data_IF_450443081454
#
_entry.id   IF_450443081454
#
_cell.length_a   1.000
_cell.length_b   1.000
_cell.length_c   1.000
_cell.angle_alpha   90.00
_cell.angle_beta   90.00
_cell.angle_gamma   90.00
#
_symmetry.space_group_name_H-M   'P 1'
#
loop_
_entity.id
_entity.type
_entity.pdbx_description
1 polymer ?
#
# COMPACT_ATOMS: atom_id res chain seq x y z
N UNK A 1 -42.45 -40.45 27.46
CA UNK A 1 -43.35 -40.40 29.20
C UNK A 1 -42.33 -39.28 30.06
N UNK A 2 -42.80 -38.82 30.57
CA UNK A 2 -42.80 -38.21 31.95
C UNK A 2 -43.07 -37.97 33.01
N UNK A 3 -42.48 -37.66 34.48
CA UNK A 3 -42.76 -36.65 34.83
C UNK A 3 -41.23 -35.66 35.12
N UNK A 4 -41.14 -34.23 35.23
CA UNK A 4 -42.21 -33.33 35.94
C UNK A 4 -42.63 -32.85 37.39
N UNK A 5 -42.26 -32.07 38.20
CA UNK A 5 -42.25 -31.39 39.13
C UNK A 5 -41.77 -30.29 38.86
N UNK A 6 -42.15 -28.70 38.93
CA UNK A 6 -43.23 -28.52 39.57
C UNK A 6 -42.43 -27.58 40.47
N UNK A 7 -43.10 -26.56 41.09
CA UNK A 7 -44.23 -25.56 41.02
C UNK A 7 -44.29 -24.20 41.96
N UNK A 8 -45.20 -23.10 41.14
CA UNK A 8 -45.52 -21.69 42.04
C UNK A 8 -44.55 -20.07 41.62
N UNK A 9 -45.11 -19.11 41.27
CA UNK A 9 -46.03 -18.67 40.78
C UNK A 9 -47.42 -17.92 41.95
N UNK A 10 -46.90 -16.60 41.81
CA UNK A 10 -48.15 -15.23 42.27
C UNK A 10 -47.16 -14.14 41.95
N UNK A 11 -48.24 -12.74 41.80
CA UNK A 11 -49.05 -12.84 40.92
C UNK A 11 -49.74 -11.52 40.78
N UNK A 12 -50.02 -10.51 40.11
CA UNK A 12 -50.61 -9.36 40.54
C UNK A 12 -50.55 -7.89 41.12
N UNK A 13 -50.24 -6.99 41.29
CA UNK A 13 -51.93 -6.07 40.29
C UNK A 13 -51.50 -4.74 39.59
N UNK A 14 -52.20 -4.51 39.01
CA UNK A 14 -52.38 -3.18 37.91
C UNK A 14 -53.03 -2.19 38.36
N UNK A 15 -52.78 -0.69 37.77
CA UNK A 15 -53.50 0.17 37.98
C UNK A 15 -54.02 1.08 36.94
N UNK A 16 -55.10 2.20 37.42
CA UNK A 16 -55.81 2.02 35.67
C UNK A 16 -55.95 3.96 36.16
N UNK A 17 -56.30 4.37 34.61
CA UNK A 17 -56.88 5.87 34.35
C UNK A 17 -56.47 5.92 33.31
N UNK A 18 -57.51 6.87 32.37
CA UNK A 18 -57.33 7.34 31.01
C UNK A 18 -58.47 8.62 30.76
N UNK A 19 -58.49 9.24 29.86
CA UNK A 19 -59.10 10.54 29.58
C UNK A 19 -58.14 11.76 29.43
N UNK A 20 -58.23 12.70 29.61
CA UNK A 20 -59.88 13.42 28.15
C UNK A 20 -58.90 14.07 26.91
N UNK A 21 -59.50 14.48 25.93
CA UNK A 21 -59.24 15.14 24.86
C UNK A 21 -59.63 17.10 25.10
N UNK A 22 -59.18 17.40 24.86
CA UNK A 22 -59.29 19.27 25.31
C UNK A 22 -58.52 19.97 23.74
N UNK A 23 -59.43 21.06 23.19
CA UNK A 23 -58.97 21.97 22.74
C UNK A 23 -59.05 23.34 22.59
N UNK A 24 -58.08 24.11 21.79
CA UNK A 24 -58.49 25.68 21.88
C UNK A 24 -58.52 26.88 22.64
N UNK A 25 -57.77 28.03 22.70
CA UNK A 25 -57.79 28.97 22.80
C UNK A 25 -56.80 29.54 22.03
N UNK A 26 -57.27 30.84 21.07
CA UNK A 26 -56.43 32.20 20.44
C UNK A 26 -55.96 32.84 21.68
N UNK A 27 -54.43 34.32 21.62
CA UNK A 27 -54.28 35.32 22.27
C UNK A 27 -52.70 35.15 22.58
N UNK A 28 -52.59 36.78 21.56
CA UNK A 28 -51.29 37.25 21.04
C UNK A 28 -50.82 38.15 22.66
N UNK A 29 -49.46 38.04 22.34
CA UNK A 29 -49.14 39.13 23.66
C UNK A 29 -47.80 39.32 22.97
N UNK A 30 -47.02 40.13 22.94
CA UNK A 30 -45.70 40.37 22.29
C UNK A 30 -44.81 41.02 23.72
N UNK A 31 -43.51 40.83 23.71
CA UNK A 31 -42.80 41.34 24.94
C UNK A 31 -41.25 41.18 24.74
N UNK A 32 -40.39 41.99 24.24
CA UNK A 32 -38.96 42.10 23.87
C UNK A 32 -37.94 41.20 24.36
N UNK A 33 -36.85 40.97 24.22
CA UNK A 33 -35.96 40.79 24.78
C UNK A 33 -34.55 40.51 23.75
N UNK A 34 -33.71 41.39 23.98
CA UNK A 34 -32.40 42.04 23.73
C UNK A 34 -31.69 40.04 23.35
N UNK A 35 -31.05 40.50 22.27
CA UNK A 35 -29.79 39.49 21.75
C UNK A 35 -28.62 40.40 20.36
N UNK A 36 -27.78 40.94 21.04
CA UNK A 36 -26.65 41.87 20.20
C UNK A 36 -26.11 41.02 19.29
N UNK A 37 -25.83 41.22 17.80
CA UNK A 37 -25.04 40.58 17.02
C UNK A 37 -24.32 41.85 16.31
N UNK A 38 -23.19 42.59 16.86
CA UNK A 38 -22.09 42.97 16.04
C UNK A 38 -21.66 42.77 14.98
N UNK A 39 -21.06 42.83 13.62
CA UNK A 39 -20.88 42.09 12.77
C UNK A 39 -20.45 43.52 11.52
N UNK A 40 -19.93 44.55 12.06
CA UNK A 40 -19.14 45.50 11.24
C UNK A 40 -17.93 44.75 11.07
N UNK A 41 -17.82 45.00 9.82
CA UNK A 41 -16.52 45.28 8.37
C UNK A 41 -16.02 46.02 8.34
N UNK A 42 -14.62 46.29 8.45
CA UNK A 42 -13.81 47.08 8.51
C UNK A 42 -12.67 46.77 7.32
N UNK A 43 -12.36 47.57 6.18
CA UNK A 43 -11.94 47.37 4.99
C UNK A 43 -10.40 48.59 4.63
N UNK A 44 -9.16 48.43 5.79
CA UNK A 44 -8.10 48.97 4.86
C UNK A 44 -7.14 48.72 3.66
N UNK A 45 -6.96 49.33 2.40
CA UNK A 45 -7.08 50.13 1.79
C UNK A 45 -5.27 50.42 1.95
N UNK A 46 -4.34 50.68 0.88
CA UNK A 46 -2.80 50.62 0.87
C UNK A 46 -2.90 51.97 0.59
N UNK A 47 -1.46 52.19 1.79
CA UNK A 47 -0.55 53.43 1.40
C UNK A 47 1.01 52.35 1.72
N UNK A 48 1.55 52.88 0.49
CA UNK A 48 3.31 53.08 0.89
C UNK A 48 3.96 53.75 1.73
N UNK A 49 4.74 53.11 2.24
CA UNK A 49 6.03 54.00 3.37
C UNK A 49 7.61 53.52 2.94
N UNK A 50 8.08 54.51 2.45
CA UNK A 50 9.28 54.90 1.70
C UNK A 50 10.38 53.78 2.03
N UNK A 51 11.37 53.57 1.24
CA UNK A 51 12.71 53.02 2.10
C UNK A 51 13.65 53.91 2.27
N UNK A 52 14.26 54.01 3.53
CA UNK A 52 15.46 54.47 3.50
C UNK A 52 16.97 53.28 3.34
N UNK A 53 17.61 53.40 2.61
CA UNK A 53 18.63 52.41 2.71
C UNK A 53 20.11 53.12 3.05
N UNK A 54 19.72 52.49 4.71
CA UNK A 54 21.23 52.85 5.53
C UNK A 54 22.09 51.63 5.19
N UNK A 55 22.88 51.97 4.26
CA UNK A 55 24.37 51.41 3.97
C UNK A 55 25.46 52.11 4.55
N UNK A 56 25.42 51.31 5.80
CA UNK A 56 27.23 51.48 6.32
C UNK A 56 27.24 50.27 7.66
N UNK A 57 27.95 49.62 7.36
CA UNK A 57 29.06 49.59 8.35
C UNK A 57 29.77 47.99 7.59
N UNK A 58 31.22 48.24 8.07
CA UNK A 58 32.25 47.12 8.36
C UNK A 58 32.49 45.84 6.98
N UNK A 59 32.95 45.95 6.43
CA UNK A 59 33.87 45.22 5.32
C UNK A 59 34.38 45.54 6.56
N UNK A 60 34.62 44.04 6.79
CA UNK A 60 36.43 43.29 7.47
C UNK A 60 35.74 41.90 8.31
N UNK A 61 35.65 40.90 7.20
CA UNK A 61 35.57 40.09 8.36
C UNK A 61 36.21 38.50 6.94
N UNK A 62 36.77 37.65 7.09
CA UNK A 62 37.79 37.30 6.42
C UNK A 62 37.74 36.43 4.82
N UNK A 63 38.59 36.03 3.80
CA UNK A 63 38.28 35.06 2.99
C UNK A 63 38.28 34.03 3.52
N UNK A 64 37.43 33.29 4.39
CA UNK A 64 37.94 32.02 4.83
C UNK A 64 37.17 31.13 3.58
N UNK A 65 37.72 30.76 2.58
CA UNK A 65 37.21 29.54 1.86
C UNK A 65 36.69 28.21 2.28
N UNK A 66 36.12 28.46 3.24
CA UNK A 66 35.38 27.25 4.68
C UNK A 66 33.81 27.01 4.25
N UNK A 67 34.16 26.33 3.04
CA UNK A 67 32.46 25.00 2.71
C UNK A 67 31.46 25.88 2.99
N UNK A 68 31.19 26.63 1.95
CA UNK A 68 29.57 26.77 1.71
C UNK A 68 29.54 24.95 0.13
N UNK A 69 29.12 23.76 1.09
CA UNK A 69 29.18 22.61 0.90
C UNK A 69 27.65 22.42 0.49
N UNK A 70 27.58 23.05 0.10
CA UNK A 70 25.62 23.04 -0.22
C UNK A 70 25.32 22.89 -1.34
N UNK A 71 25.84 21.47 -1.71
CA UNK A 71 26.09 20.81 -3.14
C UNK A 71 26.71 19.02 -2.96
N UNK A 72 25.65 17.91 -3.27
CA UNK A 72 26.27 17.21 -3.65
C UNK A 72 26.61 15.86 -2.22
N UNK A 73 25.60 15.47 -1.71
CA UNK A 73 25.76 14.27 -1.03
C UNK A 73 26.51 13.15 -1.39
N UNK A 74 26.80 12.84 -3.10
CA UNK A 74 27.24 12.02 -3.24
C UNK A 74 28.81 12.37 -3.56
N UNK A 75 29.36 13.31 -2.53
CA UNK A 75 31.09 13.44 -2.29
C UNK A 75 31.08 12.84 -1.24
N UNK A 76 29.95 12.37 -0.24
CA UNK A 76 30.29 11.28 0.81
C UNK A 76 30.73 10.18 0.38
N UNK A 77 30.53 9.69 -0.50
CA UNK A 77 30.69 7.88 -1.14
C UNK A 77 31.58 7.71 -1.89
N UNK A 78 32.37 8.89 -1.94
CA UNK A 78 33.32 8.58 -3.42
C UNK A 78 34.73 7.95 -2.68
N UNK A 79 34.40 6.76 -2.63
CA UNK A 79 35.28 5.83 -2.67
C UNK A 79 34.45 3.93 -2.18
N UNK A 80 33.68 4.26 -1.33
CA UNK A 80 33.03 3.19 -0.39
C UNK A 80 31.05 3.11 -1.35
N UNK A 81 31.46 2.31 -2.22
CA UNK A 81 30.64 2.42 -3.20
C UNK A 81 30.22 0.39 -3.90
N UNK A 82 31.38 -0.15 -3.72
CA UNK A 82 31.32 -1.60 -4.25
C UNK A 82 31.92 -2.83 -3.59
N UNK A 83 31.13 -3.86 -3.86
CA UNK A 83 31.06 -5.46 -2.85
C UNK A 83 32.64 -5.21 -2.49
N UNK A 84 33.79 -4.97 -3.33
CA UNK A 84 35.15 -5.01 -2.86
C UNK A 84 35.15 -3.71 -1.79
N UNK A 85 34.91 -3.09 -1.57
CA UNK A 85 35.27 -2.31 -0.54
C UNK A 85 34.53 -1.95 0.62
N UNK A 86 33.32 -2.34 0.15
CA UNK A 86 32.37 -2.63 1.73
C UNK A 86 32.26 -3.94 2.40
N UNK A 87 33.76 -4.84 1.95
CA UNK A 87 34.23 -5.86 2.68
C UNK A 87 35.28 -6.31 3.15
N UNK A 88 36.43 -5.02 3.01
CA UNK A 88 37.80 -4.94 3.28
C UNK A 88 38.27 -4.73 4.31
N UNK A 89 37.84 -3.63 5.26
CA UNK A 89 37.88 -3.49 6.78
C UNK A 89 38.60 -2.42 6.79
N UNK A 90 38.86 -1.68 5.37
CA UNK A 90 39.22 -0.06 5.46
C UNK A 90 38.29 0.62 5.30
N UNK A 91 38.43 2.00 5.78
CA UNK A 91 37.79 3.45 5.63
C UNK A 91 38.31 3.81 4.41
N UNK A 92 37.67 3.92 3.20
CA UNK A 92 37.85 3.80 1.58
C UNK A 92 37.73 5.37 1.50
N UNK A 93 36.41 6.49 1.77
CA UNK A 93 36.47 7.47 1.75
C UNK A 93 36.88 8.70 2.53
N UNK A 94 37.56 8.17 3.71
CA UNK A 94 38.13 8.36 5.18
C UNK A 94 37.08 9.56 6.02
N UNK A 95 35.77 8.75 5.82
CA UNK A 95 34.26 9.50 6.46
C UNK A 95 34.12 9.03 8.36
N UNK A 96 35.21 7.99 8.45
CA UNK A 96 35.27 7.72 9.79
C UNK A 96 34.45 6.47 10.11
N UNK A 97 33.30 5.71 8.94
CA UNK A 97 32.89 4.25 8.77
C UNK A 97 33.55 3.55 7.95
N UNK A 98 32.81 2.33 7.81
CA UNK A 98 33.96 1.12 7.72
C UNK A 98 32.67 0.14 7.27
N UNK A 99 32.73 -0.84 6.04
CA UNK A 99 32.05 -1.44 5.43
C UNK A 99 30.30 -0.67 5.60
N UNK A 100 29.79 -2.34 6.12
CA UNK A 100 28.42 -2.17 5.85
C UNK A 100 27.92 -1.52 7.20
N UNK A 101 29.09 -0.57 8.46
CA UNK A 101 28.73 0.27 8.99
C UNK A 101 28.52 1.59 8.26
N UNK A 102 29.38 1.90 7.28
CA UNK A 102 28.89 3.30 5.84
C UNK A 102 27.46 2.95 5.48
N UNK A 103 26.86 4.56 5.92
CA UNK A 103 25.97 4.45 4.85
C UNK A 103 25.93 4.35 3.42
N UNK A 104 27.07 4.34 2.38
CA UNK A 104 26.85 4.07 1.22
C UNK A 104 27.01 2.74 0.95
N UNK A 105 28.02 1.39 1.82
CA UNK A 105 27.41 0.95 1.22
C UNK A 105 25.97 0.13 1.78
N UNK A 106 25.12 0.86 2.21
CA UNK A 106 23.86 0.78 2.20
C UNK A 106 23.01 0.75 0.66
N UNK A 107 23.43 0.99 -0.20
CA UNK A 107 22.47 0.94 -1.04
C UNK A 107 23.46 0.67 -2.43
N UNK A 108 22.55 0.39 -4.04
CA UNK A 108 22.92 0.02 -4.56
C UNK A 108 24.11 0.67 -5.79
N UNK A 109 25.19 -0.04 -6.26
CA UNK A 109 25.23 -1.06 -6.97
C UNK A 109 25.93 -2.60 -5.53
N UNK A 110 25.95 -2.00 -3.99
CA UNK A 110 26.46 -3.76 -3.12
C UNK A 110 25.54 -4.32 -3.10
N UNK A 111 25.91 -5.26 -2.67
CA UNK A 111 25.23 -6.63 -2.39
C UNK A 111 25.57 -7.11 -1.03
N UNK A 112 26.95 -6.92 -0.45
CA UNK A 112 27.53 -7.53 0.45
C UNK A 112 26.94 -6.97 1.86
N UNK A 113 26.35 -5.66 1.71
CA UNK A 113 25.98 -5.09 3.42
C UNK A 113 24.25 -5.40 3.67
N UNK A 114 23.78 -5.97 2.62
CA UNK A 114 22.14 -6.56 2.62
C UNK A 114 21.09 -7.19 3.76
N UNK A 115 20.31 -5.91 4.32
CA UNK A 115 20.27 -6.55 5.49
C UNK A 115 18.71 -8.29 5.68
N UNK A 116 19.05 -8.90 6.03
CA UNK A 116 18.12 -10.22 6.11
C UNK A 116 17.09 -9.44 6.91
N UNK A 117 15.76 -9.14 5.96
CA UNK A 117 14.87 -9.07 5.98
C UNK A 117 13.45 -10.06 5.76
N UNK A 118 12.11 -9.85 6.30
CA UNK A 118 10.87 -10.58 5.64
C UNK A 118 9.90 -9.91 4.87
N UNK A 119 9.19 -10.29 3.88
CA UNK A 119 7.77 -9.74 3.54
C UNK A 119 7.39 -9.10 4.26
N UNK A 120 6.61 -8.92 5.26
CA UNK A 120 6.13 -8.69 6.55
C UNK A 120 6.75 -7.53 6.83
N UNK A 121 8.11 -7.25 7.40
CA UNK A 121 8.76 -6.62 7.64
C UNK A 121 9.27 -5.27 6.88
N UNK A 122 9.48 -5.29 5.23
CA UNK A 122 9.70 -4.45 4.22
C UNK A 122 7.86 -3.60 3.72
N UNK A 123 7.15 -4.88 4.06
CA UNK A 123 5.67 -4.16 3.59
C UNK A 123 5.02 -3.30 4.72
N UNK A 124 4.99 -3.53 6.12
CA UNK A 124 4.72 -2.91 6.92
C UNK A 124 5.63 -1.68 7.53
N UNK A 125 6.59 -1.31 6.66
CA UNK A 125 7.86 -0.22 6.57
C UNK A 125 8.75 -0.45 8.38
N UNK A 126 8.81 -1.79 8.70
CA UNK A 126 9.68 -2.18 9.68
C UNK A 126 11.47 -1.58 8.71
N UNK A 127 11.43 -1.73 7.14
CA UNK A 127 12.49 -1.90 6.57
C UNK A 127 12.46 -0.42 6.26
N UNK A 128 13.40 0.83 6.14
CA UNK A 128 13.77 2.43 5.81
C UNK A 128 13.72 1.91 4.11
N UNK A 129 12.96 3.34 3.64
CA UNK A 129 13.52 3.03 2.43
C UNK A 129 14.65 3.57 1.44
N UNK A 130 14.82 3.06 0.53
CA UNK A 130 16.21 2.92 -0.61
C UNK A 130 17.20 1.55 0.40
N UNK A 131 16.96 0.77 1.52
CA UNK A 131 17.68 0.11 1.95
C UNK A 131 17.73 -1.05 1.88
N UNK A 132 18.87 -1.99 1.13
CA UNK A 132 19.12 -3.09 0.49
C UNK A 132 18.43 -4.24 1.15
N UNK A 133 17.97 -4.93 1.14
CA UNK A 133 17.33 -6.33 1.70
C UNK A 133 17.50 -7.32 0.82
N UNK A 134 17.42 -8.47 2.23
CA UNK A 134 17.88 -10.00 1.21
C UNK A 134 16.49 -10.51 2.15
N UNK A 135 15.70 -11.41 0.92
CA UNK A 135 14.79 -11.82 1.47
C UNK A 135 14.69 -13.36 0.77
N UNK A 136 14.75 -14.68 1.31
CA UNK A 136 14.99 -16.00 1.81
C UNK A 136 13.75 -16.94 1.51
N UNK A 137 14.08 -17.65 0.57
CA UNK A 137 12.93 -18.78 0.86
C UNK A 137 11.52 -18.02 -0.06
N UNK A 138 11.06 -17.48 -0.37
CA UNK A 138 10.11 -16.55 -0.97
C UNK A 138 9.77 -17.45 -2.42
N UNK A 139 8.72 -17.61 -2.59
CA UNK A 139 7.79 -18.34 -3.87
C UNK A 139 7.58 -17.02 -4.68
N UNK A 140 7.87 -17.49 -6.05
CA UNK A 140 7.10 -16.98 -7.09
C UNK A 140 5.16 -16.96 -7.64
N UNK A 141 4.65 -16.50 -7.34
CA UNK A 141 3.07 -16.19 -7.22
C UNK A 141 2.47 -16.06 -9.16
N UNK A 142 2.98 -14.93 -9.35
CA UNK A 142 3.12 -14.70 -10.91
C UNK A 142 3.97 -14.00 -11.68
N UNK A 143 4.16 -13.51 -12.52
CA UNK A 143 4.90 -12.53 -13.64
C UNK A 143 3.91 -11.72 -14.74
N UNK A 144 4.57 -11.10 -14.38
CA UNK A 144 4.09 -9.60 -15.65
C UNK A 144 5.07 -9.06 -16.75
N UNK A 145 5.55 -10.00 -17.76
CA UNK A 145 6.44 -9.72 -18.50
C UNK A 145 7.63 -9.95 -18.08
N UNK A 146 8.83 -8.31 -17.68
CA UNK A 146 9.83 -8.54 -17.12
C UNK A 146 10.03 -8.37 -15.21
N UNK A 147 8.80 -8.06 -14.69
CA UNK A 147 8.12 -7.74 -13.31
C UNK A 147 7.81 -9.10 -12.89
N UNK A 148 7.53 -9.17 -11.44
CA UNK A 148 6.85 -10.53 -10.76
C UNK A 148 6.66 -10.33 -9.37
N UNK A 149 5.59 -11.10 -8.54
CA UNK A 149 5.36 -11.14 -7.58
C UNK A 149 5.97 -12.32 -6.67
N UNK A 150 6.09 -12.07 -5.66
CA UNK A 150 6.82 -13.49 -4.37
C UNK A 150 5.70 -12.88 -3.19
N UNK A 151 5.57 -14.24 -2.74
CA UNK A 151 4.95 -14.33 -1.36
C UNK A 151 5.77 -15.47 -0.55
N UNK A 152 5.48 -15.37 0.63
CA UNK A 152 6.19 -16.18 1.88
C UNK A 152 5.78 -17.55 1.48
N UNK A 153 6.13 -19.18 1.44
CA UNK A 153 5.23 -19.99 1.64
C UNK A 153 5.16 -20.02 3.29
N UNK A 154 3.87 -20.60 3.21
CA UNK A 154 3.12 -21.34 4.48
C UNK A 154 3.63 -22.19 5.15
N UNK A 155 4.63 -21.61 6.16
CA UNK A 155 4.85 -22.33 7.20
C UNK A 155 4.50 -23.11 8.92
N UNK A 156 3.44 -22.13 8.85
CA UNK A 156 2.75 -21.82 9.73
C UNK A 156 3.24 -21.24 11.29
N UNK A 157 4.36 -20.87 11.12
CA UNK A 157 5.20 -19.97 12.00
C UNK A 157 4.89 -18.91 12.08
N UNK A 158 3.98 -17.47 11.96
CA UNK A 158 3.46 -15.98 11.78
C UNK A 158 1.76 -16.51 12.03
N UNK A 159 1.48 -16.14 13.06
CA UNK A 159 -0.71 -16.06 13.08
C UNK A 159 -0.61 -14.91 12.50
N UNK A 160 0.07 -14.28 11.47
CA UNK A 160 -0.74 -12.77 11.06
C UNK A 160 -0.41 -13.57 9.48
N UNK A 161 0.17 -14.54 9.02
CA UNK A 161 -0.27 -15.08 7.59
C UNK A 161 -1.59 -15.43 7.22
N UNK A 162 -2.23 -14.80 6.09
CA UNK A 162 -0.98 -14.48 4.76
C UNK A 162 -0.90 -12.87 4.84
N UNK A 163 -1.86 -12.05 5.59
CA UNK A 163 -1.53 -10.66 5.48
C UNK A 163 -0.32 -10.14 5.62
N UNK A 164 0.27 -8.89 4.94
CA UNK A 164 1.63 -8.63 4.73
C UNK A 164 2.60 -9.61 3.66
N UNK A 165 2.65 -10.78 3.81
CA UNK A 165 3.14 -11.68 3.14
C UNK A 165 3.75 -11.94 1.92
N UNK A 166 2.93 -10.98 0.96
CA UNK A 166 3.50 -10.82 -0.37
C UNK A 166 4.23 -9.15 -0.80
N UNK A 167 4.82 -9.46 -1.87
CA UNK A 167 5.46 -7.93 -2.36
C UNK A 167 5.95 -8.02 -3.89
N UNK A 168 5.33 -7.06 -4.22
CA UNK A 168 5.99 -6.53 -5.80
C UNK A 168 7.03 -6.66 -5.88
N UNK A 169 7.84 -7.22 -7.18
CA UNK A 169 9.25 -7.15 -7.56
C UNK A 169 9.71 -6.65 -8.86
N UNK A 170 9.84 -4.89 -8.97
CA UNK A 170 9.94 -4.15 -10.02
C UNK A 170 11.09 -4.30 -10.37
N UNK A 171 11.00 -4.27 -11.98
CA UNK A 171 11.88 -4.65 -12.90
C UNK A 171 11.87 -3.91 -14.28
N UNK A 172 12.33 -2.52 -14.40
CA UNK A 172 12.27 -1.82 -15.47
C UNK A 172 12.16 -2.06 -16.84
N UNK A 173 11.17 -2.01 -17.86
CA UNK A 173 11.83 -2.65 -19.02
C UNK A 173 12.83 -2.93 -20.19
N UNK A 174 13.82 -1.73 -19.77
CA UNK A 174 15.56 -1.63 -20.07
C UNK A 174 15.99 -2.61 -19.98
N UNK A 175 15.70 -3.44 -18.46
CA UNK A 175 16.69 -4.35 -17.61
C UNK A 175 17.95 -3.97 -17.18
N UNK A 176 18.57 -2.78 -17.03
CA UNK A 176 19.62 -2.52 -16.39
C UNK A 176 20.85 -3.58 -16.43
N UNK A 177 19.95 -4.46 -14.96
CA UNK A 177 20.71 -5.26 -14.57
C UNK A 177 20.81 -6.54 -15.24
N UNK A 178 19.76 -6.78 -16.44
CA UNK A 178 20.45 -8.19 -17.26
C UNK A 178 19.92 -9.20 -16.28
N UNK A 179 18.47 -8.73 -15.61
CA UNK A 179 18.17 -10.06 -14.68
C UNK A 179 17.01 -11.46 -15.68
N UNK A 180 17.66 -12.00 -15.33
CA UNK A 180 16.51 -13.14 -15.68
C UNK A 180 15.25 -13.66 -15.08
N UNK A 181 14.12 -13.29 -14.82
CA UNK A 181 12.81 -13.40 -14.37
C UNK A 181 13.01 -14.59 -13.76
N UNK A 182 12.50 -15.63 -12.73
CA UNK A 182 12.11 -16.80 -12.67
C UNK A 182 10.67 -16.61 -12.67
N UNK A 183 10.60 -18.57 -12.58
CA UNK A 183 9.29 -19.03 -13.11
C UNK A 183 8.20 -18.75 -12.16
N UNK A 184 6.81 -19.22 -12.32
CA UNK A 184 5.72 -19.44 -11.17
C UNK A 184 6.17 -20.29 -10.51
N UNK A 185 6.23 -20.47 -9.45
CA UNK A 185 6.49 -21.57 -8.48
C UNK A 185 7.75 -22.00 -8.22
N UNK A 186 8.54 -21.02 -8.97
CA UNK A 186 10.11 -21.55 -8.26
C UNK A 186 10.17 -20.78 -7.10
N UNK A 187 10.95 -20.86 -5.74
CA UNK A 187 11.63 -20.69 -4.80
C UNK A 187 13.06 -20.21 -4.57
N UNK A 188 13.08 -18.76 -4.27
CA UNK A 188 13.96 -17.81 -4.65
C UNK A 188 14.89 -17.28 -3.00
N UNK A 189 16.23 -17.08 -3.46
CA UNK A 189 16.51 -15.59 -2.70
C UNK A 189 16.51 -15.00 -3.50
N UNK A 190 16.68 -13.11 -2.90
CA UNK A 190 16.70 -12.47 -3.99
C UNK A 190 16.95 -11.10 -3.06
N UNK A 191 17.92 -10.04 -3.46
CA UNK A 191 18.22 -8.84 -3.15
C UNK A 191 17.63 -7.72 -4.03
N UNK A 192 16.76 -6.51 -3.25
CA UNK A 192 16.69 -5.34 -3.72
C UNK A 192 16.82 -4.06 -2.34
N UNK A 193 16.29 -2.82 -3.19
CA UNK A 193 16.00 -2.05 -2.19
C UNK A 193 14.25 -1.57 -1.73
N UNK A 194 13.94 -1.36 -0.72
CA UNK A 194 12.21 -1.27 -0.41
C UNK A 194 12.18 0.51 -1.13
N UNK A 195 10.94 0.37 -2.50
CA UNK A 195 10.47 1.31 -2.72
C UNK A 195 9.09 1.45 -2.50
N UNK A 196 8.41 2.46 -2.37
CA UNK A 196 7.31 2.94 -2.75
C UNK A 196 6.61 3.61 -3.75
N UNK A 197 5.92 3.26 -4.44
CA UNK A 197 6.13 4.06 -5.63
C UNK A 197 4.05 3.61 -5.98
N UNK A 198 3.58 4.85 -6.32
CA UNK A 198 2.11 5.38 -6.29
C UNK A 198 1.05 4.95 -5.60
N UNK A 199 1.41 4.34 -4.04
CA UNK A 199 1.10 3.64 -3.25
C UNK A 199 1.27 2.27 -3.07
N UNK A 200 1.82 1.89 -3.72
CA UNK A 200 2.57 0.60 -3.40
C UNK A 200 3.63 0.13 -2.89
N UNK A 201 3.95 -0.55 -2.07
CA UNK A 201 5.13 -1.07 -1.66
C UNK A 201 5.69 -2.27 -2.15
N UNK A 202 6.81 -1.89 -2.90
CA UNK A 202 7.75 -2.79 -3.65
C UNK A 202 9.42 -3.45 -3.21
N UNK A 203 9.87 -4.02 -4.11
CA UNK A 203 11.07 -4.15 -4.05
C UNK A 203 11.53 -3.70 -5.32
N UNK A 204 12.61 -3.09 -5.62
CA UNK A 204 13.43 -2.15 -6.65
C UNK A 204 15.03 -2.38 -6.61
N UNK A 205 15.44 -2.07 -8.10
CA UNK A 205 16.74 -2.12 -7.80
C UNK A 205 17.37 -3.24 -8.14
N UNK A 206 16.42 -4.57 -8.10
CA UNK A 206 16.49 -6.40 -8.09
C UNK A 206 18.34 -6.86 -8.77
N UNK A 207 18.74 -7.57 -7.73
CA UNK A 207 19.86 -8.45 -8.40
C UNK A 207 19.20 -9.39 -8.40
N UNK A 208 20.29 -10.46 -9.20
CA UNK A 208 20.09 -11.83 -9.98
C UNK A 208 19.67 -12.48 -9.11
N UNK A 209 18.43 -13.35 -8.79
CA UNK A 209 17.73 -14.36 -8.70
C UNK A 209 18.36 -15.44 -7.91
N UNK A 210 18.47 -16.20 -6.74
CA UNK A 210 19.49 -17.18 -6.94
C UNK A 210 17.80 -18.11 -6.85
N UNK A 211 17.60 -19.38 -7.72
CA UNK A 211 16.54 -20.19 -7.60
C UNK A 211 16.94 -21.79 -6.81
N UNK A 212 16.25 -21.99 -5.53
CA UNK A 212 16.89 -22.69 -4.35
C UNK A 212 16.09 -24.31 -5.08
N UNK A 213 14.93 -23.99 -5.17
CA UNK A 213 14.20 -24.91 -6.30
C UNK A 213 12.84 -24.64 -6.97
N UNK A 214 12.22 -25.37 -8.04
CA UNK A 214 11.30 -25.05 -8.99
C UNK A 214 10.42 -26.03 -9.27
N UNK A 215 9.14 -25.51 -9.81
CA UNK A 215 7.72 -25.98 -10.01
C UNK A 215 7.20 -26.50 -8.20
N UNK A 216 7.20 -25.72 -7.26
CA UNK A 216 6.85 -25.99 -6.00
C UNK A 216 4.68 -25.94 -5.83
N UNK A 217 4.28 -26.36 -4.95
CA UNK A 217 3.27 -25.94 -5.31
C UNK A 217 3.16 -24.72 -4.38
N UNK A 218 2.10 -23.72 -5.49
CA UNK A 218 1.60 -21.86 -4.92
C UNK A 218 1.17 -22.45 -3.40
N UNK A 219 1.23 -21.11 -2.18
CA UNK A 219 0.24 -21.04 -1.12
C UNK A 219 -1.04 -21.22 -1.65
N UNK A 220 -1.85 -21.70 -0.87
CA UNK A 220 -3.08 -21.90 -1.10
C UNK A 220 -3.62 -20.35 -0.85
N UNK A 221 -4.78 -19.71 -2.20
CA UNK A 221 -5.37 -18.61 -2.18
C UNK A 221 -6.08 -18.22 -0.75
N UNK A 222 -5.80 -17.14 -0.60
CA UNK A 222 -6.86 -16.49 0.32
C UNK A 222 -8.24 -16.36 0.36
N UNK A 223 -9.10 -16.64 1.03
CA UNK A 223 -10.68 -16.15 0.47
C UNK A 223 -11.04 -15.49 1.14
N UNK A 224 -11.69 -14.30 0.14
CA UNK A 224 -12.29 -12.84 0.81
C UNK A 224 -13.47 -12.69 -0.07
N UNK A 225 -14.24 -11.75 0.49
CA UNK A 225 -15.15 -11.08 -0.64
C UNK A 225 -15.02 -10.06 -1.07
N UNK A 226 -15.74 -9.31 -1.66
CA UNK A 226 -15.39 -8.34 -2.59
C UNK A 226 -14.87 -7.30 -1.90
N UNK A 227 -15.74 -6.74 -1.12
CA UNK A 227 -16.33 -6.08 0.13
C UNK A 227 -14.73 -5.31 1.24
N UNK A 228 -14.26 -6.97 1.09
CA UNK A 228 -13.00 -6.94 2.56
C UNK A 228 -11.87 -6.42 1.42
N UNK A 229 -11.51 -6.13 0.32
CA UNK A 229 -9.99 -6.04 -0.53
C UNK A 229 -10.39 -4.85 -1.76
N UNK A 230 -11.78 -4.56 -2.06
CA UNK A 230 -11.99 -3.21 -2.89
C UNK A 230 -13.12 -2.39 -2.28
N UNK A 231 -13.77 -1.34 -3.45
CA UNK A 231 -14.54 -0.41 -2.21
C UNK A 231 -15.01 0.20 -3.78
N UNK A 232 -16.66 0.47 -3.45
CA UNK A 232 -17.48 0.96 -4.10
C UNK A 232 -17.25 2.50 -4.95
N UNK A 233 -16.42 3.40 -4.09
CA UNK A 233 -16.04 4.65 -4.34
C UNK A 233 -14.85 4.92 -4.68
N UNK A 234 -13.89 4.17 -4.75
CA UNK A 234 -12.46 3.72 -5.34
C UNK A 234 -11.61 3.92 -3.83
N UNK A 235 -11.81 4.04 -2.91
CA UNK A 235 -11.39 3.97 -1.18
C UNK A 235 -10.60 2.58 -0.51
N UNK A 236 -10.87 1.98 0.09
CA UNK A 236 -9.84 1.16 0.83
C UNK A 236 -10.76 0.34 1.68
N UNK A 237 -11.26 -1.16 1.37
CA UNK A 237 -11.08 -1.84 2.04
C UNK A 237 -10.33 -3.02 3.16
N UNK A 238 -11.15 -3.10 4.57
CA UNK A 238 -10.20 -3.27 5.50
C UNK A 238 -9.08 -4.11 5.40
N UNK A 239 -8.83 -5.13 4.42
CA UNK A 239 -7.74 -6.15 4.19
C UNK A 239 -7.19 -5.78 2.65
N UNK A 240 -7.38 -4.70 2.32
CA UNK A 240 -6.84 -4.25 0.80
C UNK A 240 -5.17 -4.08 0.93
N UNK A 241 -4.61 -3.42 1.91
CA UNK A 241 -2.79 -3.04 2.12
C UNK A 241 -2.48 -4.37 2.69
N UNK A 242 -3.75 -5.16 3.69
CA UNK A 242 -3.12 -6.17 4.34
C UNK A 242 -2.97 -7.71 3.19
N UNK A 243 -3.44 -7.51 1.91
CA UNK A 243 -3.34 -8.54 0.44
C UNK A 243 -2.62 -7.95 -0.45
N UNK A 244 -2.04 -6.70 -0.28
CA UNK A 244 -1.26 -6.30 -1.34
C UNK A 244 -0.32 -7.53 -2.21
N UNK A 245 -0.40 -7.65 -3.44
CA UNK A 245 0.60 -8.74 -3.91
C UNK A 245 -0.13 -10.27 -3.33
N UNK A 246 -0.58 -10.52 -2.76
CA UNK A 246 -1.05 -11.74 -1.75
C UNK A 246 -1.80 -12.68 -3.23
N UNK A 247 -1.64 -13.82 -3.21
CA UNK A 247 -2.45 -15.10 -3.90
C UNK A 247 -4.43 -14.96 -2.88
N UNK A 248 -5.10 -14.38 -3.75
CA UNK A 248 -6.41 -14.40 -3.14
C UNK A 248 -7.32 -15.52 -4.04
N UNK A 249 -8.85 -15.68 -3.49
CA UNK A 249 -9.77 -15.89 -3.87
C UNK A 249 -10.87 -15.16 -3.56
N UNK A 250 -12.00 -14.92 -4.48
CA UNK A 250 -13.21 -14.06 -4.74
C UNK A 250 -14.63 -14.42 -5.66
N UNK A 251 -15.53 -14.44 -5.17
CA UNK A 251 -16.26 -14.79 -5.79
C UNK A 251 -17.47 -13.72 -5.36
N UNK A 252 -18.16 -13.57 -6.82
CA UNK A 252 -19.42 -11.94 -6.45
C UNK A 252 -20.19 -12.31 -7.71
N UNK A 253 -21.46 -11.14 -8.18
CA UNK A 253 -22.26 -11.25 -9.26
C UNK A 253 -21.32 -10.12 -9.87
N UNK A 254 -21.23 -10.37 -11.49
CA UNK A 254 -20.55 -8.68 -11.77
C UNK A 254 -21.70 -8.13 -12.41
N UNK A 255 -21.19 -6.98 -11.74
CA UNK A 255 -22.46 -5.90 -11.72
C UNK A 255 -21.96 -4.60 -12.70
N UNK A 256 -21.00 -4.18 -13.16
CA UNK A 256 -20.74 -3.24 -14.28
C UNK A 256 -19.19 -4.21 -15.12
N UNK A 257 -19.32 -3.86 -16.61
CA UNK A 257 -18.46 -4.38 -17.69
C UNK A 257 -17.58 -3.11 -18.46
N UNK A 258 -16.49 -2.92 -18.60
CA UNK A 258 -15.96 -1.56 -19.09
C UNK A 258 -16.09 -0.24 -18.48
N UNK A 259 -15.87 -0.60 -16.98
CA UNK A 259 -16.45 0.67 -15.50
C UNK A 259 -15.55 1.81 -15.97
N UNK A 260 -15.75 3.12 -16.04
CA UNK A 260 -14.78 4.11 -15.81
C UNK A 260 -13.21 4.34 -15.63
N UNK A 261 -12.10 4.74 -16.66
CA UNK A 261 -10.83 4.10 -16.31
C UNK A 261 -10.08 4.18 -15.06
N UNK A 262 -8.98 4.22 -14.59
CA UNK A 262 -8.75 4.88 -13.84
C UNK A 262 -7.75 5.65 -13.82
N UNK A 263 -7.33 6.38 -12.73
CA UNK A 263 -6.18 7.79 -12.97
C UNK A 263 -5.05 7.92 -14.22
N UNK A 264 -5.08 8.32 -15.06
CA UNK A 264 -4.29 8.61 -16.21
C UNK A 264 -4.70 7.26 -17.38
N UNK A 265 -5.24 6.27 -17.45
CA UNK A 265 -5.77 5.29 -18.04
C UNK A 265 -6.90 5.46 -19.09
N UNK A 266 -6.57 4.72 -20.06
CA UNK A 266 -7.13 4.69 -21.40
C UNK A 266 -7.87 3.79 -22.34
N UNK A 267 -9.39 3.77 -22.20
CA UNK A 267 -10.15 2.75 -22.42
C UNK A 267 -9.75 2.26 -24.05
N UNK A 268 -10.54 0.76 -24.24
CA UNK A 268 -11.11 -0.12 -23.28
C UNK A 268 -10.15 -0.43 -22.37
N UNK A 269 -10.47 -0.92 -20.82
CA UNK A 269 -9.96 -1.20 -19.77
C UNK A 269 -9.90 -3.05 -19.42
N UNK A 270 -10.99 -3.44 -20.28
CA UNK A 270 -11.20 -5.20 -20.51
C UNK A 270 -11.48 -5.27 -18.99
N UNK A 271 -12.17 -4.35 -18.07
CA UNK A 271 -12.35 -4.67 -16.36
C UNK A 271 -13.28 -4.88 -16.60
N UNK A 272 -13.75 -5.54 -14.92
CA UNK A 272 -15.83 -5.77 -14.66
C UNK A 272 -15.50 -5.73 -13.19
N UNK A 273 -16.77 -5.26 -12.61
CA UNK A 273 -16.77 -5.16 -11.06
C UNK A 273 -17.64 -5.71 -10.43
N UNK A 274 -17.13 -6.52 -8.90
CA UNK A 274 -17.75 -7.79 -8.73
C UNK A 274 -18.29 -7.05 -7.18
N UNK A 275 -19.37 -7.52 -7.19
CA UNK A 275 -20.78 -7.05 -5.97
C UNK A 275 -20.56 -5.67 -5.57
N UNK A 276 -20.52 -4.88 -6.93
CA UNK A 276 -20.51 -3.41 -6.72
C UNK A 276 -18.96 -2.69 -6.13
N UNK A 277 -18.29 -3.79 -5.38
CA UNK A 277 -16.94 -3.23 -4.89
C UNK A 277 -14.98 -3.47 -5.09
N UNK A 278 -15.10 -4.80 -6.34
CA UNK A 278 -14.12 -5.22 -6.79
C UNK A 278 -13.46 -5.40 -8.15
N UNK A 279 -12.75 -4.32 -8.82
CA UNK A 279 -12.23 -4.06 -9.74
C UNK A 279 -11.26 -5.73 -10.32
N UNK A 280 -11.81 -6.51 -11.74
CA UNK A 280 -11.50 -7.15 -12.15
C UNK A 280 -10.24 -7.03 -13.65
N UNK A 281 -9.10 -6.92 -13.38
CA UNK A 281 -8.62 -6.38 -14.64
C UNK A 281 -7.66 -7.53 -15.71
N UNK A 282 -7.14 -6.99 -16.67
CA UNK A 282 -5.96 -7.84 -17.42
C UNK A 282 -4.69 -7.84 -17.72
N UNK A 283 -4.45 -7.30 -16.66
CA UNK A 283 -3.09 -6.51 -16.53
C UNK A 283 -1.94 -8.35 -16.51
N UNK A 284 -2.26 -9.54 -15.36
CA UNK A 284 -1.62 -10.30 -15.89
C UNK A 284 -2.39 -11.32 -16.75
N UNK A 285 -3.67 -11.52 -17.01
CA UNK A 285 -4.44 -12.60 -17.78
C UNK A 285 -6.04 -11.88 -18.31
N UNK A 286 -5.94 -11.70 -19.45
CA UNK A 286 -6.93 -11.28 -20.12
C UNK A 286 -7.69 -12.35 -20.27
N UNK A 287 -9.64 -12.20 -20.05
CA UNK A 287 -10.98 -12.72 -19.85
C UNK A 287 -11.06 -12.79 -21.03
N UNK A 288 -10.93 -13.24 -21.73
CA UNK A 288 -11.75 -13.43 -23.26
C UNK A 288 -12.82 -14.94 -23.44
N UNK A 289 -14.24 -14.51 -23.78
CA UNK A 289 -14.58 -13.69 -23.67
C UNK A 289 -15.11 -13.42 -22.15
N UNK A 290 -15.08 -11.84 -22.04
CA UNK A 290 -15.42 -11.14 -20.59
C UNK A 290 -16.75 -11.84 -20.48
N UNK A 291 -17.38 -11.93 -18.60
CA UNK A 291 -18.65 -12.03 -18.45
C UNK A 291 -19.69 -10.79 -18.78
N UNK A 292 -21.03 -11.20 -18.59
CA UNK A 292 -21.90 -10.49 -18.45
C UNK A 292 -22.59 -10.29 -16.77
N UNK A 293 -23.12 -8.93 -17.05
CA UNK A 293 -23.11 -8.66 -15.92
C UNK A 293 -24.60 -9.22 -15.40
N UNK A 294 -24.83 -9.47 -13.90
CA UNK A 294 -25.50 -10.58 -13.86
C UNK A 294 -25.44 -12.17 -13.95
N UNK A 295 -23.83 -11.91 -14.48
CA UNK A 295 -22.98 -13.43 -13.75
C UNK A 295 -22.19 -13.42 -12.95
N UNK A 296 -22.05 -14.53 -11.90
CA UNK A 296 -21.64 -15.05 -10.55
C UNK A 296 -20.47 -15.22 -11.54
N UNK A 297 -19.01 -15.38 -10.92
CA UNK A 297 -17.65 -15.80 -11.30
C UNK A 297 -17.19 -16.03 -10.05
N UNK A 298 -16.32 -17.00 -9.97
CA UNK A 298 -15.14 -17.42 -8.85
C UNK A 298 -13.80 -17.01 -9.35
N UNK A 299 -12.98 -15.80 -9.11
CA UNK A 299 -11.78 -15.56 -9.48
C UNK A 299 -10.78 -15.88 -8.78
N UNK A 300 -9.61 -16.49 -8.80
CA UNK A 300 -8.26 -16.59 -8.24
C UNK A 300 -7.15 -15.55 -8.83
N UNK A 301 -6.71 -14.89 -7.70
CA UNK A 301 -5.44 -13.38 -8.48
C UNK A 301 -4.57 -13.32 -7.44
N UNK A 302 -4.02 -12.21 -8.03
CA UNK A 302 -3.00 -11.30 -7.06
C UNK A 302 -3.67 -9.89 -7.05
N UNK A 303 -4.23 -9.76 -5.58
CA UNK A 303 -4.69 -8.76 -5.38
C UNK A 303 -3.66 -7.54 -5.55
N UNK A 304 -3.74 -6.08 -6.34
CA UNK A 304 -2.62 -4.82 -6.52
C UNK A 304 -3.69 -3.62 -6.59
N UNK A 305 -2.95 -2.34 -5.97
CA UNK A 305 -3.43 -2.03 -6.50
C UNK A 305 -3.24 -0.86 -7.50
N UNK A 306 -3.48 -0.21 -8.63
CA UNK A 306 -3.06 0.35 -9.68
C UNK A 306 -4.39 1.29 -10.41
N UNK A 307 -3.41 2.08 -10.79
CA UNK A 307 -4.84 3.33 -11.35
C UNK A 307 -5.17 4.18 -10.51
N UNK A 308 -5.07 3.96 -8.83
CA UNK A 308 -5.55 4.42 -8.07
C UNK A 308 -6.92 3.56 -7.50
N UNK A 309 -6.96 2.48 -8.11
CA UNK A 309 -7.88 0.90 -7.68
C UNK A 309 -7.50 -0.14 -6.99
N UNK A 310 -7.95 -0.35 -5.96
CA UNK A 310 -7.82 -1.69 -5.95
C UNK A 310 -8.38 -3.03 -7.44
N UNK A 311 -7.56 -3.80 -7.66
CA UNK A 311 -7.78 -4.62 -8.50
C UNK A 311 -7.46 -6.45 -8.21
N UNK A 312 -8.17 -7.17 -8.44
CA UNK A 312 -7.74 -9.06 -8.43
C UNK A 312 -7.38 -9.21 -10.02
N UNK A 313 -5.86 -9.62 -10.17
CA UNK A 313 -5.86 -9.72 -11.40
C UNK A 313 -5.15 -11.42 -11.10
N UNK A 314 -6.24 -12.22 -12.28
CA UNK A 314 -6.01 -13.81 -12.78
C UNK A 314 -4.53 -13.54 -13.44
N UNK A 315 -4.62 -14.71 -13.38
CA UNK A 315 -2.63 -15.37 -14.04
C UNK A 315 -3.12 -16.05 -15.05
N UNK A 316 -4.02 -16.87 -15.49
CA UNK A 316 -4.33 -17.72 -16.25
C UNK A 316 -5.86 -17.67 -16.96
N UNK A 317 -6.71 -18.86 -17.33
CA UNK A 317 -7.94 -19.34 -17.68
C UNK A 317 -8.05 -20.63 -16.87
N UNK A 318 -7.15 -20.48 -15.63
CA UNK A 318 -7.60 -21.61 -14.57
C UNK A 318 -7.89 -21.42 -13.18
N UNK A 319 -7.85 -19.81 -13.01
CA UNK A 319 -8.16 -18.90 -12.10
C UNK A 319 -9.62 -18.34 -12.56
N UNK A 320 -10.53 -18.66 -13.15
CA UNK A 320 -11.72 -18.14 -13.37
C UNK A 320 -12.66 -19.35 -13.73
N UNK A 321 -13.60 -19.36 -12.85
CA UNK A 321 -14.53 -20.45 -12.42
C UNK A 321 -15.98 -19.91 -12.56
#
# INVERSE_FOLDING_TARGET
MQPKCCSKVVLFAAIVASWTLGCRSEGGGDDDSDGDADSDADADADADSDGDTDADMDADMDTDSDMDSDGDSDLECEGEQTDETCQDGDDNNDNGFIDCDDFCCGHSPVTVCATRSTIPDVVRGNVAEMEVVELQGVIVTAIQHDTFYIQDPDDGSDESYPDYHAIYVYIPRNNPGGITVPEVGDVINVQGERAEYEGTVELSFIRQPEVLSQGEALPDPEVVTPDEVGDEDGSEGERSRALEAVLVTVSGEVTDVEPEPGDGEEGPTNEFILDDALRVNDHLYRIDPMPNVGDTVTITGILHLNWGHWKIEPRSAQDVQ
#
